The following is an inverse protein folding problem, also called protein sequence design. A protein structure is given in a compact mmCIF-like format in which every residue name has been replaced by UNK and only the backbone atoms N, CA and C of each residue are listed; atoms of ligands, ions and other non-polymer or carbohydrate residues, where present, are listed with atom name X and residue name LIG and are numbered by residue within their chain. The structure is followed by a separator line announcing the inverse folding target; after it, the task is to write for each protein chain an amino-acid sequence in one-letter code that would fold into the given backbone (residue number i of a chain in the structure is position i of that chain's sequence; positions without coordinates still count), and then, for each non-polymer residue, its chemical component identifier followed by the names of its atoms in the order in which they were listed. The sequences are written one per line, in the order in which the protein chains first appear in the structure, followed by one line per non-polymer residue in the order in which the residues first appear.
data_IF_751768625254
#
_entry.id   IF_751768625254
#
_cell.length_a   1.000
_cell.length_b   1.000
_cell.length_c   1.000
_cell.angle_alpha   90.00
_cell.angle_beta   90.00
_cell.angle_gamma   90.00
#
_symmetry.space_group_name_H-M   'P 1'
#
loop_
_entity.id
_entity.type
_entity.pdbx_description
1 polymer ?
#
# COMPACT_ATOMS: atom_id res chain seq x y z
N UNK A 1 -15.41 11.20 8.35
CA UNK A 1 -15.14 10.19 8.76
C UNK A 1 -14.99 9.05 9.58
N UNK A 2 -15.71 7.55 9.19
CA UNK A 2 -16.38 6.60 9.76
C UNK A 2 -14.80 5.62 10.19
N UNK A 3 -14.19 6.08 9.43
CA UNK A 3 -12.55 5.49 10.28
C UNK A 3 -12.24 6.13 11.89
N UNK A 4 -11.39 5.80 12.45
CA UNK A 4 -11.38 6.15 13.89
C UNK A 4 -9.77 6.78 13.51
N UNK A 5 -9.66 8.10 13.91
CA UNK A 5 -8.27 9.05 13.81
C UNK A 5 -7.09 8.23 13.66
N UNK A 6 -6.89 7.57 15.40
CA UNK A 6 -6.01 6.71 15.87
C UNK A 6 -5.56 5.80 14.40
N UNK A 7 -6.41 5.05 14.13
CA UNK A 7 -6.31 3.91 12.75
C UNK A 7 -6.00 4.45 11.73
N UNK A 8 -6.52 5.98 10.91
CA UNK A 8 -6.25 6.51 10.09
C UNK A 8 -4.10 7.12 9.93
N UNK A 9 -4.26 7.47 11.49
CA UNK A 9 -3.02 7.83 11.65
C UNK A 9 -1.89 6.58 11.48
N UNK A 10 -2.53 5.52 11.81
CA UNK A 10 -1.26 4.26 11.92
C UNK A 10 -0.96 3.52 10.58
N UNK A 11 -2.23 3.47 9.83
CA UNK A 11 -1.84 3.29 8.71
C UNK A 11 -1.16 4.30 7.75
N UNK A 12 -0.96 5.42 7.87
CA UNK A 12 -0.49 6.83 6.75
C UNK A 12 0.93 6.56 7.66
N UNK A 13 1.21 5.96 8.88
CA UNK A 13 2.50 5.50 9.33
C UNK A 13 2.81 4.65 8.52
N UNK A 14 2.55 3.20 8.49
CA UNK A 14 2.90 2.36 7.92
C UNK A 14 2.98 2.84 6.25
N UNK A 15 1.94 3.17 5.49
CA UNK A 15 2.36 3.51 4.15
C UNK A 15 3.83 4.45 4.15
N UNK A 16 4.32 5.38 4.89
CA UNK A 16 5.23 6.23 4.96
C UNK A 16 6.96 5.06 4.81
N UNK A 17 6.34 4.43 6.42
CA UNK A 17 7.75 3.62 6.31
C UNK A 17 8.15 2.18 5.62
N UNK A 18 7.17 1.94 4.98
CA UNK A 18 7.34 0.85 3.87
C UNK A 18 7.87 1.46 2.33
N UNK A 19 7.24 2.73 2.07
CA UNK A 19 7.92 3.35 1.05
C UNK A 19 9.01 3.69 1.26
N UNK A 20 9.94 3.93 2.44
CA UNK A 20 10.87 4.87 2.72
C UNK A 20 11.83 3.13 2.55
N UNK A 21 11.75 1.74 3.39
CA UNK A 21 11.79 0.45 3.51
C UNK A 21 12.11 0.25 2.28
N UNK A 22 11.11 0.32 1.13
CA UNK A 22 11.75 0.19 -0.64
C UNK A 22 12.06 1.23 -1.23
N UNK A 23 12.46 2.21 -0.78
CA UNK A 23 13.55 3.48 -1.64
C UNK A 23 14.98 2.70 -0.63
N UNK A 24 14.89 2.77 0.39
CA UNK A 24 16.35 2.04 0.48
C UNK A 24 16.65 0.78 0.48
N UNK A 25 15.87 -0.69 0.62
CA UNK A 25 16.34 -1.67 -0.06
C UNK A 25 15.97 -1.76 -1.48
N UNK A 26 15.29 -1.22 -2.28
CA UNK A 26 14.49 -1.41 -3.39
C UNK A 26 13.60 -2.78 -4.16
N UNK A 27 13.69 -3.20 -4.91
CA UNK A 27 12.96 -4.29 -5.53
C UNK A 27 13.45 -5.18 -5.44
N UNK A 28 13.05 -6.52 -5.29
CA UNK A 28 13.39 -7.63 -6.23
C UNK A 28 14.07 -7.33 -7.61
N UNK A 29 15.43 -7.72 -8.13
CA UNK A 29 15.96 -7.82 -9.42
C UNK A 29 15.69 -8.94 -10.39
N UNK A 30 14.74 -9.90 -9.79
CA UNK A 30 14.51 -11.09 -10.51
C UNK A 30 12.62 -10.91 -10.51
N UNK A 31 12.50 -9.66 -10.47
CA UNK A 31 10.66 -9.78 -10.09
C UNK A 31 10.26 -9.69 -11.96
N UNK A 32 10.67 -9.00 -12.87
CA UNK A 32 10.55 -9.15 -13.98
C UNK A 32 11.10 -10.61 -14.96
N UNK A 33 12.00 -10.97 -14.26
CA UNK A 33 12.22 -12.55 -14.92
C UNK A 33 11.13 -13.74 -14.47
N UNK A 34 10.97 -14.02 -13.08
CA UNK A 34 9.69 -14.70 -12.12
C UNK A 34 8.51 -14.42 -12.60
N UNK A 35 8.10 -13.42 -12.84
CA UNK A 35 6.53 -13.05 -13.10
C UNK A 35 6.04 -12.77 -14.61
N UNK A 36 7.68 -12.63 -15.76
CA UNK A 36 7.46 -12.31 -16.41
C UNK A 36 6.50 -10.94 -17.32
N UNK A 37 7.24 -10.02 -16.25
CA UNK A 37 6.70 -8.83 -16.61
C UNK A 37 7.30 -7.72 -17.73
N UNK A 38 6.34 -7.22 -17.82
CA UNK A 38 6.18 -6.30 -19.37
C UNK A 38 6.80 -4.96 -19.21
N UNK A 39 6.14 -4.66 -17.61
CA UNK A 39 5.89 -3.43 -17.44
C UNK A 39 6.42 -3.63 -15.32
N UNK A 40 7.47 -3.54 -15.43
CA UNK A 40 8.05 -4.13 -13.94
C UNK A 40 7.81 -2.60 -12.78
N UNK A 41 7.55 -1.67 -13.46
CA UNK A 41 7.43 -0.47 -12.20
C UNK A 41 5.85 -0.03 -11.94
N UNK A 42 5.01 -1.05 -13.21
CA UNK A 42 3.20 -0.93 -13.08
C UNK A 42 3.46 -2.65 -11.96
N UNK A 43 3.67 -3.41 -12.26
CA UNK A 43 3.70 -4.50 -11.16
C UNK A 43 3.56 -4.58 -10.14
N UNK A 44 4.96 -3.59 -9.59
CA UNK A 44 5.41 -3.20 -8.35
C UNK A 44 4.80 -2.28 -7.85
N UNK A 45 4.29 -1.40 -8.39
CA UNK A 45 3.13 -0.20 -8.01
C UNK A 45 1.95 -1.32 -7.15
N UNK A 46 1.17 -1.83 -8.19
CA UNK A 46 0.15 -2.49 -7.76
C UNK A 46 0.74 -3.42 -7.00
N UNK A 47 1.57 -4.32 -6.66
CA UNK A 47 2.20 -5.13 -5.29
C UNK A 47 2.30 -4.32 -3.88
N UNK A 48 2.80 -2.96 -4.23
CA UNK A 48 3.00 -2.41 -3.04
C UNK A 48 1.48 -2.06 -2.79
N UNK A 49 0.56 -1.46 -3.48
CA UNK A 49 -0.47 -1.05 -3.32
C UNK A 49 -1.44 -1.84 -3.03
N UNK A 50 -1.37 -3.12 -3.22
CA UNK A 50 -1.93 -4.55 -2.51
C UNK A 50 -1.43 -4.79 -1.40
N UNK A 51 -0.31 -4.42 -0.99
CA UNK A 51 0.24 -4.69 0.23
C UNK A 51 -0.34 -3.98 1.41
N UNK A 52 -0.24 -2.23 0.94
CA UNK A 52 -0.70 -1.54 1.76
C UNK A 52 -2.25 -1.62 2.27
N UNK A 53 -3.10 -1.92 1.28
CA UNK A 53 -4.30 -2.13 1.39
C UNK A 53 -5.07 -3.31 2.41
N UNK A 54 -4.24 -4.51 2.15
CA UNK A 54 -4.19 -5.63 2.56
C UNK A 54 -3.77 -5.38 4.06
N UNK A 55 -2.47 -4.91 4.59
CA UNK A 55 -2.04 -4.62 6.11
C UNK A 55 -2.53 -3.69 6.73
N UNK A 56 -3.60 -2.81 5.90
CA UNK A 56 -4.72 -1.98 6.96
C UNK A 56 -5.91 -2.69 7.04
N UNK A 57 -6.31 -3.38 6.39
CA UNK A 57 -7.36 -4.27 6.50
C UNK A 57 -7.07 -5.39 7.25
N UNK A 58 -5.87 -5.93 7.23
CA UNK A 58 -5.34 -7.05 8.18
C UNK A 58 -5.65 -6.26 9.77
N UNK A 59 -4.74 -4.85 10.14
CA UNK A 59 -5.06 -4.32 10.67
C UNK A 59 -6.28 -3.85 11.29
N UNK A 60 -7.16 -3.37 10.70
CA UNK A 60 -8.25 -3.50 11.01
C UNK A 60 -9.00 -4.32 11.84
N UNK A 61 -9.26 -5.71 11.06
CA UNK A 61 -9.91 -6.65 11.40
C UNK A 61 -8.89 -6.97 12.98
N UNK A 62 -7.80 -6.73 13.34
CA UNK A 62 -7.06 -7.07 14.33
C UNK A 62 -7.39 -5.86 15.66
N UNK A 63 -7.53 -4.77 15.05
CA UNK A 63 -8.14 -3.63 16.28
C UNK A 63 -9.45 -3.88 16.56
N UNK A 64 -10.50 -4.00 15.62
CA UNK A 64 -11.85 -3.60 15.72
C UNK A 64 -12.26 -5.01 16.11
N UNK A 65 -11.73 -6.59 16.03
CA UNK A 65 -12.09 -7.63 16.04
C UNK A 65 -13.57 -7.76 15.10
N UNK A 66 -13.81 -7.30 13.97
CA UNK A 66 -14.47 -7.93 13.05
C UNK A 66 -14.26 -7.45 11.21
N UNK A 67 -14.77 -7.48 10.36
CA UNK A 67 -14.56 -6.74 9.34
C UNK A 67 -14.77 -5.71 8.95
N UNK A 68 -14.16 -4.64 7.91
CA UNK A 68 -14.94 -3.55 7.85
C UNK A 68 -16.02 -3.12 7.14
N UNK A 69 -17.01 -2.30 7.42
CA UNK A 69 -18.37 -2.06 6.73
C UNK A 69 -17.71 -1.41 5.54
N UNK A 70 -18.57 -1.50 4.19
CA UNK A 70 -18.36 -1.40 2.76
C UNK A 70 -17.65 0.28 2.87
N UNK A 71 -18.22 1.02 3.36
CA UNK A 71 -17.71 2.31 3.62
C UNK A 71 -16.23 2.53 4.56
N UNK A 72 -16.01 1.77 5.27
CA UNK A 72 -14.60 2.19 6.11
C UNK A 72 -13.63 0.96 5.29
N UNK A 73 -14.07 -0.28 4.39
CA UNK A 73 -12.99 -0.50 3.45
C UNK A 73 -13.03 0.61 1.91
N UNK A 74 -13.78 1.03 1.68
CA UNK A 74 -13.33 2.49 0.56
C UNK A 74 -12.95 3.45 1.41
N UNK A 75 -12.56 3.66 2.46
CA UNK A 75 -11.76 4.92 3.53
C UNK A 75 -10.69 4.02 3.79
N UNK A 76 -10.49 3.40 4.11
CA UNK A 76 -9.37 2.25 3.90
C UNK A 76 -8.52 2.46 2.26
N UNK A 77 -8.97 2.12 1.42
CA UNK A 77 -8.62 2.65 0.29
C UNK A 77 -8.14 3.84 -0.07
N UNK A 78 -9.27 4.82 0.57
CA UNK A 78 -8.56 6.63 -0.07
C UNK A 78 -7.58 6.66 0.41
N UNK A 79 -6.85 6.10 1.69
CA UNK A 79 -6.04 6.68 2.63
C UNK A 79 -5.30 6.45 1.26
N UNK A 80 -5.05 5.07 1.74
CA UNK A 80 -3.69 4.52 0.24
C UNK A 80 -3.76 5.29 -0.82
N UNK A 81 -4.78 5.53 -1.33
CA UNK A 81 -4.63 5.96 -2.99
C UNK A 81 -4.53 8.10 -2.89
N UNK A 82 -4.58 8.31 -1.43
CA UNK A 82 -4.13 9.60 -1.15
C UNK A 82 -2.77 10.45 -1.37
N UNK A 83 -1.80 8.77 -0.69
CA UNK A 83 -0.31 8.94 -1.65
C UNK A 83 -0.18 8.13 -3.10
N UNK A 84 -0.85 7.99 -4.02
CA UNK A 84 -0.66 7.47 -4.80
C UNK A 84 0.21 8.47 -5.91
N UNK A 85 0.43 9.46 -5.81
CA UNK A 85 1.73 10.83 -6.39
C UNK A 85 2.73 10.26 -6.04
N UNK A 86 3.25 9.96 -4.39
CA UNK A 86 4.78 10.04 -4.00
C UNK A 86 4.95 8.03 -4.69
N UNK A 87 4.01 6.95 -4.44
CA UNK A 87 3.80 5.91 -4.94
C UNK A 87 4.12 5.95 -6.03
N UNK A 88 3.23 6.49 -7.26
CA UNK A 88 3.63 6.47 -8.54
C UNK A 88 5.05 6.39 -8.65
N UNK A 89 5.18 7.86 -8.54
CA UNK A 89 6.69 8.81 -8.64
C UNK A 89 7.91 7.88 -8.44
N UNK A 90 8.14 7.46 -7.37
CA UNK A 90 8.74 6.78 -7.27
C UNK A 90 8.87 4.84 -7.72
N UNK A 91 7.56 4.26 -8.01
CA UNK A 91 7.49 3.46 -9.15
C UNK A 91 8.16 3.18 -10.44
N UNK A 92 7.89 4.80 -10.87
CA UNK A 92 8.03 4.56 -12.33
C UNK A 92 9.43 4.89 -12.65
N UNK A 93 10.18 4.76 -11.75
CA UNK A 93 11.86 4.47 -11.77
C UNK A 93 12.63 3.19 -11.99
N UNK A 94 11.21 2.10 -12.17
CA UNK A 94 11.76 0.64 -12.33
C UNK A 94 10.87 0.79 -13.87
N UNK A 95 10.67 1.08 -14.54
CA UNK A 95 10.10 1.32 -16.25
C UNK A 95 11.71 2.00 -17.12
#
# INVERSE_FOLDING_TARGET
MTLDPEFAKQTTDLIQQTLDLYKKSGASPRVGEIWNCEKIGDFLCGFFVGEMVGSALSAFQVVHQREPTADEHLEIIELVESHSKEIKEFFAKFN
#
